data_IF_625953455920
#
_entry.id   IF_625953455920
#
_cell.length_a   1.000
_cell.length_b   1.000
_cell.length_c   1.000
_cell.angle_alpha   90.00
_cell.angle_beta   90.00
_cell.angle_gamma   90.00
#
_symmetry.space_group_name_H-M   'P 1'
#
loop_
_entity.id
_entity.type
_entity.pdbx_description
1 polymer ?
#
# COMPACT_ATOMS: atom_id res chain seq x y z
N UNK A 1 11.83 -1.44 -12.61
CA UNK A 1 11.86 -2.34 -13.79
C UNK A 1 12.78 -2.19 -14.87
N UNK A 2 14.23 -1.77 -14.80
CA UNK A 2 15.20 -1.37 -15.78
C UNK A 2 15.89 -2.38 -16.02
N UNK A 3 16.00 -3.71 -15.31
CA UNK A 3 16.81 -4.73 -15.56
C UNK A 3 16.15 -5.53 -17.08
N UNK A 4 17.25 -5.99 -17.50
CA UNK A 4 16.66 -6.77 -18.72
C UNK A 4 15.68 -8.18 -18.49
N UNK A 5 16.41 -8.49 -17.47
CA UNK A 5 15.29 -9.70 -16.90
C UNK A 5 14.14 -9.61 -17.05
N UNK A 6 13.28 -7.77 -15.84
CA UNK A 6 12.10 -7.81 -16.06
C UNK A 6 11.53 -7.22 -16.93
N UNK A 7 12.47 -6.73 -18.15
CA UNK A 7 12.12 -5.77 -19.72
C UNK A 7 11.43 -7.23 -19.92
N UNK A 8 11.94 -8.64 -20.02
CA UNK A 8 11.83 -9.50 -20.84
C UNK A 8 11.19 -10.13 -20.41
N UNK A 9 10.29 -10.14 -18.53
CA UNK A 9 9.24 -10.75 -18.31
C UNK A 9 8.08 -9.99 -18.80
N UNK A 10 8.12 -8.66 -18.59
CA UNK A 10 6.90 -8.31 -19.21
C UNK A 10 6.34 -7.80 -20.43
N UNK A 11 7.75 -7.91 -21.00
CA UNK A 11 7.10 -8.72 -22.76
C UNK A 11 6.75 -10.37 -23.36
N UNK A 12 6.91 -11.05 -22.27
CA UNK A 12 6.73 -12.02 -22.46
C UNK A 12 7.91 -13.09 -22.84
N UNK A 13 8.98 -12.73 -23.25
CA UNK A 13 10.34 -13.20 -23.78
C UNK A 13 10.55 -14.28 -22.58
N UNK A 14 10.17 -14.09 -20.85
CA UNK A 14 10.64 -15.01 -20.10
C UNK A 14 9.82 -15.11 -19.19
N UNK A 15 9.51 -16.66 -18.53
CA UNK A 15 8.27 -16.67 -17.49
C UNK A 15 8.86 -16.47 -16.52
N UNK A 16 10.25 -16.46 -16.11
CA UNK A 16 11.03 -16.47 -14.69
C UNK A 16 10.09 -15.19 -14.16
N UNK A 17 9.72 -15.56 -13.02
CA UNK A 17 9.33 -14.22 -11.96
C UNK A 17 10.62 -13.30 -11.24
N UNK A 18 10.24 -11.93 -11.22
CA UNK A 18 11.75 -11.26 -10.88
C UNK A 18 11.15 -10.53 -9.90
N UNK A 19 11.82 -11.23 -8.23
CA UNK A 19 11.53 -10.56 -7.45
C UNK A 19 12.26 -8.62 -6.84
N UNK A 20 11.11 -8.03 -7.84
CA UNK A 20 11.31 -6.63 -7.41
C UNK A 20 10.91 -5.90 -6.53
N UNK A 21 10.05 -6.91 -6.16
CA UNK A 21 9.72 -5.96 -4.31
C UNK A 21 10.68 -5.98 -3.63
N UNK A 22 11.23 -7.36 -3.52
CA UNK A 22 12.71 -7.08 -2.73
C UNK A 22 13.43 -6.50 -2.80
N UNK A 23 13.63 -6.79 -4.44
CA UNK A 23 14.88 -5.57 -4.59
C UNK A 23 14.56 -3.60 -4.16
N UNK A 24 13.33 -3.59 -4.27
CA UNK A 24 12.96 -2.21 -4.39
C UNK A 24 13.02 -1.91 -2.80
N UNK A 25 12.79 -3.03 -1.73
CA UNK A 25 12.60 -2.89 -0.52
C UNK A 25 14.53 -2.57 -0.34
N UNK A 26 15.03 -3.22 -0.92
CA UNK A 26 16.84 -3.09 -0.43
C UNK A 26 16.96 -1.80 -0.64
N UNK A 27 16.26 -1.18 -1.69
CA UNK A 27 16.63 0.34 -1.97
C UNK A 27 16.93 1.05 -1.19
N UNK A 28 15.89 1.05 0.16
CA UNK A 28 15.82 1.82 1.32
C UNK A 28 16.93 2.24 2.21
N UNK A 29 17.78 1.02 2.54
CA UNK A 29 18.71 0.70 3.37
C UNK A 29 20.57 0.62 2.74
N UNK A 30 20.34 0.85 1.44
CA UNK A 30 21.50 0.88 0.47
C UNK A 30 22.18 2.73 0.87
N UNK A 31 21.61 3.30 1.73
CA UNK A 31 22.10 4.48 2.18
C UNK A 31 23.01 4.99 3.30
N UNK A 32 22.30 3.59 4.38
CA UNK A 32 23.29 3.41 5.50
C UNK A 32 22.33 3.89 7.11
N UNK A 33 21.00 4.85 6.18
CA UNK A 33 20.31 5.61 7.34
C UNK A 33 18.97 4.86 7.47
N UNK A 34 19.16 4.05 8.74
CA UNK A 34 17.74 3.58 8.72
C UNK A 34 16.50 4.35 9.79
N UNK A 35 16.20 4.86 9.23
CA UNK A 35 14.75 5.77 9.62
C UNK A 35 13.40 5.11 10.05
N UNK A 36 12.58 5.79 10.57
CA UNK A 36 11.07 4.80 10.46
C UNK A 36 10.44 4.72 8.87
N UNK A 37 11.06 6.26 8.23
CA UNK A 37 10.20 6.17 7.11
C UNK A 37 10.71 5.11 5.95
N UNK A 38 12.12 4.86 6.27
CA UNK A 38 12.65 3.80 5.67
C UNK A 38 12.08 2.42 5.42
N UNK A 39 12.03 2.12 6.92
CA UNK A 39 11.53 0.87 7.27
C UNK A 39 10.01 0.93 6.94
N UNK A 40 9.14 1.87 6.87
CA UNK A 40 8.13 1.88 6.83
C UNK A 40 7.88 1.67 4.78
N UNK A 41 8.68 2.24 4.13
CA UNK A 41 8.91 2.49 2.90
C UNK A 41 9.20 1.04 2.22
N UNK A 42 10.13 0.26 3.05
CA UNK A 42 10.76 -1.00 2.93
C UNK A 42 9.68 -2.22 3.16
N UNK A 43 8.86 -2.07 3.97
CA UNK A 43 7.72 -2.52 4.25
C UNK A 43 6.71 -2.80 3.07
N UNK A 44 6.31 -1.51 2.49
CA UNK A 44 5.32 -1.05 1.74
C UNK A 44 5.62 -1.94 0.85
N UNK A 45 6.97 -1.65 0.02
CA UNK A 45 7.45 -2.08 -1.60
C UNK A 45 7.44 -3.32 -1.21
N UNK A 46 8.20 -3.84 -0.10
CA UNK A 46 8.08 -5.70 -0.15
C UNK A 46 7.41 -6.05 0.10
N UNK A 47 6.05 -5.90 0.02
CA UNK A 47 4.74 -6.19 0.44
C UNK A 47 3.36 -5.75 -0.25
N UNK A 48 3.57 -4.90 -1.45
CA UNK A 48 2.86 -4.55 -2.63
C UNK A 48 2.22 -5.76 -3.30
N UNK A 49 2.35 -6.96 -3.18
CA UNK A 49 2.08 -7.97 -4.08
C UNK A 49 1.61 -8.96 -3.79
N UNK A 50 1.75 -8.95 -2.34
CA UNK A 50 1.56 -10.11 -1.43
C UNK A 50 1.06 -9.49 0.50
N UNK A 51 0.45 -8.52 0.15
CA UNK A 51 0.63 -7.79 1.90
C UNK A 51 2.14 -7.48 2.74
N UNK A 52 1.80 -6.34 3.13
CA UNK A 52 2.94 -6.07 4.05
C UNK A 52 3.29 -7.21 5.41
N UNK A 53 4.90 -7.41 4.84
CA UNK A 53 4.99 -8.69 5.56
C UNK A 53 5.63 -8.12 7.57
N UNK A 54 5.53 -9.34 7.97
CA UNK A 54 5.95 -9.02 9.28
C UNK A 54 7.55 -8.38 9.47
N UNK A 55 8.03 -7.94 10.06
CA UNK A 55 9.21 -7.48 10.29
C UNK A 55 9.91 -8.67 10.36
N UNK A 56 10.12 -9.58 11.31
CA UNK A 56 10.59 -10.71 11.31
C UNK A 56 11.78 -10.51 12.85
N UNK A 57 12.78 -11.22 12.61
CA UNK A 57 13.67 -11.77 13.28
C UNK A 57 15.60 -11.70 12.56
N UNK A 58 16.11 -11.54 13.35
CA UNK A 58 17.48 -11.53 12.97
C UNK A 58 17.98 -12.64 12.53
N UNK A 59 17.35 -14.24 13.21
CA UNK A 59 17.56 -15.34 12.64
C UNK A 59 17.28 -15.85 11.48
N UNK A 60 15.96 -14.56 10.72
CA UNK A 60 15.24 -15.28 9.38
C UNK A 60 16.50 -15.77 8.15
N UNK A 61 16.32 -16.65 7.55
CA UNK A 61 17.33 -17.17 6.47
C UNK A 61 16.35 -16.26 5.20
N UNK A 62 16.88 -16.41 4.06
CA UNK A 62 16.99 -15.80 2.90
C UNK A 62 15.18 -16.49 2.47
N UNK A 63 14.83 -17.38 2.60
CA UNK A 63 13.58 -18.04 2.70
C UNK A 63 12.80 -18.27 3.32
N UNK A 64 13.10 -17.03 4.31
CA UNK A 64 11.71 -16.14 4.87
C UNK A 64 11.05 -15.21 4.43
N UNK A 65 9.85 -15.41 4.28
CA UNK A 65 9.23 -14.32 3.95
C UNK A 65 8.68 -12.95 4.34
N UNK A 66 9.56 -12.92 6.08
CA UNK A 66 9.40 -11.44 6.21
C UNK A 66 10.46 -10.65 5.92
N UNK A 67 10.48 -9.44 5.94
CA UNK A 67 11.07 -7.98 5.99
C UNK A 67 12.58 -8.64 6.02
N UNK A 68 12.84 -9.07 7.41
CA UNK A 68 14.53 -9.61 7.40
C UNK A 68 15.00 -10.78 6.91
N UNK A 69 13.94 -11.33 6.56
CA UNK A 69 14.59 -12.83 5.11
C UNK A 69 15.06 -12.40 4.09
N UNK A 70 13.54 -11.43 3.93
CA UNK A 70 14.16 -10.85 2.37
C UNK A 70 15.06 -10.04 2.02
N UNK A 71 15.63 -9.32 3.25
CA UNK A 71 16.76 -8.72 3.06
C UNK A 71 18.16 -9.58 2.91
N UNK A 72 18.31 -10.43 3.21
CA UNK A 72 19.01 -11.56 3.22
C UNK A 72 18.73 -12.36 1.31
N UNK A 73 18.20 -12.14 0.87
CA UNK A 73 18.05 -12.53 -0.41
C UNK A 73 18.65 -12.16 -1.60
N UNK A 74 20.25 -13.17 -2.22
CA UNK A 74 21.30 -12.12 -3.47
C UNK A 74 20.37 -12.12 -4.22
N UNK A 75 20.07 -10.62 -4.33
CA UNK A 75 19.54 -10.22 -5.54
C UNK A 75 20.10 -8.75 -6.17
N UNK A 76 20.74 -9.39 -7.12
CA UNK A 76 21.68 -7.98 -8.34
C UNK A 76 21.08 -6.41 -8.04
N UNK A 77 22.18 -5.60 -7.96
CA UNK A 77 21.95 -4.16 -7.74
C UNK A 77 20.94 -3.79 -8.64
N UNK A 78 20.12 -3.08 -8.15
CA UNK A 78 19.05 -2.39 -9.08
C UNK A 78 20.02 -1.04 -9.71
N UNK A 79 20.11 -0.65 -11.11
CA UNK A 79 21.00 0.48 -11.35
C UNK A 79 18.90 1.58 -10.87
N UNK A 80 18.99 2.71 -10.28
CA UNK A 80 18.66 3.73 -10.49
C UNK A 80 18.52 4.54 -11.43
N UNK A 81 17.41 4.88 -11.96
CA UNK A 81 17.27 5.67 -13.02
C UNK A 81 17.36 6.74 -12.29
N UNK A 82 18.28 8.07 -12.50
CA UNK A 82 18.32 9.28 -12.38
C UNK A 82 16.92 9.59 -12.53
N UNK A 83 16.65 10.03 -13.47
CA UNK A 83 15.26 10.72 -14.20
C UNK A 83 13.83 10.45 -13.53
N UNK A 84 13.95 9.43 -12.52
CA UNK A 84 12.62 9.09 -11.97
C UNK A 84 12.83 8.97 -10.30
N UNK A 85 13.81 10.13 -10.22
CA UNK A 85 14.02 10.56 -8.79
C UNK A 85 13.17 11.48 -8.46
N UNK A 86 12.16 11.30 -7.78
CA UNK A 86 11.00 12.87 -7.62
C UNK A 86 12.04 13.88 -6.71
N UNK A 87 12.19 14.89 -7.29
CA UNK A 87 12.55 16.17 -6.56
C UNK A 87 13.01 16.06 -5.18
N UNK A 88 13.84 15.12 -4.09
CA UNK A 88 13.94 14.89 -2.71
C UNK A 88 13.79 16.10 -1.99
N UNK A 89 14.33 17.41 -2.74
CA UNK A 89 14.30 18.82 -1.94
C UNK A 89 13.10 18.86 -1.53
N UNK A 90 12.19 18.48 -1.27
CA UNK A 90 10.85 18.75 -1.27
C UNK A 90 10.32 18.20 0.19
N UNK A 91 11.04 17.01 0.12
CA UNK A 91 10.65 15.99 1.54
C UNK A 91 12.07 16.59 2.68
N UNK A 92 11.46 16.88 3.95
CA UNK A 92 12.47 16.84 4.70
C UNK A 92 12.51 15.42 5.52
N UNK A 93 13.65 14.46 5.20
CA UNK A 93 13.60 13.41 5.82
C UNK A 93 13.67 13.32 6.48
N UNK A 94 14.36 13.70 7.65
CA UNK A 94 14.57 13.81 9.14
C UNK A 94 12.89 14.88 10.23
N UNK A 95 12.97 15.56 9.12
CA UNK A 95 11.71 16.46 9.67
C UNK A 95 10.51 14.97 10.18
N UNK A 96 10.71 14.41 8.86
CA UNK A 96 9.42 13.18 8.82
C UNK A 96 9.68 12.15 9.45
N UNK A 97 10.93 11.66 9.81
CA UNK A 97 11.32 10.85 10.95
C UNK A 97 10.97 11.24 12.32
N UNK A 98 11.33 12.44 12.89
CA UNK A 98 11.39 13.34 14.23
C UNK A 98 9.65 12.95 14.43
N UNK A 99 9.20 13.32 13.21
CA UNK A 99 7.14 13.40 13.27
C UNK A 99 6.61 11.96 13.49
N UNK A 100 7.53 10.53 12.85
CA UNK A 100 7.06 9.49 13.42
C UNK A 100 7.50 9.04 14.61
N UNK A 101 8.43 9.58 14.87
CA UNK A 101 9.04 8.93 16.44
C UNK A 101 7.80 9.34 17.52
N UNK A 102 7.76 10.66 17.38
CA UNK A 102 6.48 11.24 18.44
C UNK A 102 4.94 10.69 18.34
N UNK A 103 4.92 10.09 16.95
CA UNK A 103 3.53 8.72 17.09
C UNK A 103 3.53 7.66 18.18
N UNK A 104 2.09 7.52 18.31
CA UNK A 104 1.78 6.20 19.04
C UNK A 104 2.03 5.59 17.79
N UNK A 105 1.90 3.90 18.40
CA UNK A 105 2.16 2.66 17.48
C UNK A 105 0.94 2.68 16.73
N UNK A 106 0.04 2.77 16.96
CA UNK A 106 -1.28 3.06 16.11
C UNK A 106 -1.51 3.95 14.91
N UNK A 107 -1.12 4.87 15.24
CA UNK A 107 -0.65 6.02 14.12
C UNK A 107 0.46 5.67 13.13
N UNK A 108 1.45 5.23 13.58
CA UNK A 108 2.31 4.28 12.59
C UNK A 108 1.92 3.38 11.75
N UNK A 109 1.26 2.75 12.63
CA UNK A 109 0.44 1.50 11.89
C UNK A 109 -0.62 1.98 10.97
N UNK A 110 -1.76 3.05 10.90
CA UNK A 110 -2.63 3.69 10.14
C UNK A 110 -1.65 4.29 9.07
N UNK A 111 -1.14 5.24 9.17
CA UNK A 111 -0.02 5.61 8.41
C UNK A 111 1.15 4.73 7.24
N UNK A 112 1.15 3.85 8.13
CA UNK A 112 1.85 2.68 6.85
C UNK A 112 1.07 1.57 5.97
N UNK A 113 -0.32 1.51 6.33
CA UNK A 113 -1.53 1.29 5.52
C UNK A 113 -2.03 1.95 4.63
N UNK A 114 -1.99 3.15 5.05
CA UNK A 114 -2.30 4.39 3.72
C UNK A 114 -1.44 4.46 2.69
N UNK A 115 0.01 4.66 3.27
CA UNK A 115 0.88 4.07 2.33
C UNK A 115 0.98 3.14 1.22
N UNK A 116 1.23 2.14 1.91
CA UNK A 116 0.93 0.88 0.94
C UNK A 116 -0.56 1.14 0.05
N UNK A 117 -1.58 1.37 1.19
CA UNK A 117 -2.62 1.44 -0.04
C UNK A 117 -2.48 2.12 -1.70
N UNK A 118 -2.18 3.68 -1.14
CA UNK A 118 -1.47 4.52 -2.03
C UNK A 118 -0.63 3.88 -3.32
N UNK A 119 0.46 3.14 -2.60
CA UNK A 119 1.48 2.37 -3.05
C UNK A 119 0.87 1.23 -4.21
N UNK A 120 -0.03 0.33 -3.87
CA UNK A 120 -0.97 -0.46 -4.50
C UNK A 120 -2.00 -0.51 -5.64
N UNK A 121 -2.24 0.79 -5.62
CA UNK A 121 -3.39 1.90 -6.15
C UNK A 121 -2.75 2.21 -7.28
N UNK A 122 -1.09 2.91 -7.04
CA UNK A 122 -0.39 3.49 -7.94
C UNK A 122 0.26 2.22 -9.06
N UNK A 123 0.64 1.15 -8.82
CA UNK A 123 1.06 0.29 -9.26
C UNK A 123 0.04 -0.59 -10.09
N UNK A 124 -0.96 -0.55 -9.39
CA UNK A 124 -2.52 -1.14 -10.21
C UNK A 124 -2.64 -0.38 -11.80
N UNK A 125 -2.51 1.26 -11.65
CA UNK A 125 -3.07 2.11 -12.46
C UNK A 125 -2.30 2.17 -13.63
N UNK A 126 -0.65 2.39 -13.21
CA UNK A 126 0.47 2.11 -13.85
C UNK A 126 0.24 1.04 -15.06
N UNK A 127 0.22 -0.02 -14.05
CA UNK A 127 0.29 -1.36 -15.09
C UNK A 127 -1.36 -1.41 -15.84
N UNK A 128 -2.31 -0.87 -15.46
CA UNK A 128 -3.36 -0.46 -16.40
C UNK A 128 -3.08 -0.12 -17.50
N UNK A 129 -2.82 1.06 -17.72
CA UNK A 129 -2.45 2.27 -18.78
C UNK A 129 -0.83 1.90 -19.49
N UNK A 130 -0.08 0.60 -18.80
CA UNK A 130 0.88 -0.20 -19.89
C UNK A 130 0.01 -1.38 -20.32
N UNK A 131 -0.82 -2.09 -20.05
CA UNK A 131 -1.29 -2.80 -20.77
C UNK A 131 -2.66 -2.53 -21.65
N UNK A 132 -3.43 -2.01 -21.80
CA UNK A 132 -4.07 -0.99 -22.45
C UNK A 132 -3.63 0.03 -23.26
N UNK A 133 -2.09 0.27 -23.40
CA UNK A 133 -1.39 1.51 -23.92
C UNK A 133 -2.34 3.09 -23.97
N UNK A 134 -2.96 2.94 -22.76
CA UNK A 134 -3.66 4.29 -22.46
C UNK A 134 -2.60 5.15 -20.93
N UNK A 135 -3.10 6.57 -21.49
CA UNK A 135 -2.60 7.26 -20.29
C UNK A 135 -3.56 6.60 -19.02
N UNK A 136 -2.83 7.18 -17.99
CA UNK A 136 -3.11 6.68 -16.05
C UNK A 136 -4.61 7.28 -16.32
N UNK A 137 -5.25 6.64 -15.53
CA UNK A 137 -6.90 7.31 -15.42
C UNK A 137 -6.64 8.87 -15.00
N UNK A 138 -7.41 9.52 -15.09
CA UNK A 138 -7.25 10.65 -13.90
C UNK A 138 -9.12 10.65 -13.68
N UNK A 139 -8.83 10.04 -12.71
CA UNK A 139 -10.51 10.04 -11.61
C UNK A 139 -10.68 11.13 -11.15
N UNK A 140 -11.81 11.76 -11.77
CA UNK A 140 -12.59 13.07 -11.02
C UNK A 140 -13.30 12.73 -9.93
N UNK A 141 -12.95 12.20 -8.50
CA UNK A 141 -13.38 11.93 -7.17
C UNK A 141 -14.53 13.22 -6.81
N UNK A 142 -15.29 12.13 -6.67
CA UNK A 142 -16.75 12.52 -5.86
C UNK A 142 -16.12 12.72 -4.97
N UNK A 143 -17.24 14.23 -4.48
CA UNK A 143 -16.88 14.50 -2.65
C UNK A 143 -17.10 13.41 -1.93
N UNK A 144 -17.04 12.88 -0.47
CA UNK A 144 -17.19 12.22 0.27
C UNK A 144 -18.86 12.17 0.41
N UNK A 145 -19.31 13.71 0.37
CA UNK A 145 -20.80 13.70 0.61
C UNK A 145 -21.95 13.14 -0.52
N UNK A 146 -20.97 13.35 -1.78
CA UNK A 146 -21.73 12.31 -3.10
C UNK A 146 -21.38 10.40 -3.38
N UNK A 147 -20.59 9.70 -2.63
CA UNK A 147 -20.24 9.22 -2.35
C UNK A 147 -21.08 8.40 -1.33
N UNK A 148 -21.04 8.67 -0.06
CA UNK A 148 -21.99 8.52 1.09
C UNK A 148 -23.37 8.70 0.73
N UNK A 149 -23.96 9.98 -0.42
CA UNK A 149 -25.28 9.51 -0.85
C UNK A 149 -25.92 8.36 -1.98
N UNK A 150 -24.65 8.07 -3.00
CA UNK A 150 -24.60 7.44 -3.69
C UNK A 150 -24.49 5.56 -2.73
N UNK A 151 -23.74 5.60 -1.99
CA UNK A 151 -23.41 4.48 -0.97
C UNK A 151 -25.40 4.01 -0.34
N UNK A 152 -25.48 4.99 0.05
CA UNK A 152 -26.94 5.10 0.91
C UNK A 152 -28.19 4.31 -0.20
N UNK A 153 -28.44 5.48 -1.70
CA UNK A 153 -29.09 4.96 -1.97
C UNK A 153 -28.79 3.87 -2.74
N UNK A 154 -28.17 3.18 -2.96
CA UNK A 154 -28.05 1.44 -3.39
C UNK A 154 -28.41 0.97 -2.57
N UNK A 155 -27.48 0.79 -1.39
CA UNK A 155 -28.68 -0.01 -0.18
C UNK A 155 -30.26 0.03 0.12
N UNK A 156 -30.78 1.26 -0.18
CA UNK A 156 -32.09 1.11 -0.02
C UNK A 156 -32.82 0.42 -1.42
N UNK A 157 -31.97 0.68 -2.42
CA UNK A 157 -32.28 0.11 -4.24
C UNK A 157 -32.21 -1.33 -3.89
N UNK A 158 -31.12 -1.82 -3.16
CA UNK A 158 -30.63 -3.19 -2.86
C UNK A 158 -31.78 -4.37 -2.09
N UNK A 159 -33.06 -3.38 -1.28
CA UNK A 159 -33.37 -3.82 -0.50
C UNK A 159 -32.60 -4.19 0.98
N UNK A 160 -31.28 -3.30 0.92
CA UNK A 160 -30.33 -3.88 2.47
C UNK A 160 -31.61 -3.62 3.71
N UNK A 161 -31.94 -2.70 3.78
CA UNK A 161 -33.21 -1.78 4.90
C UNK A 161 -34.49 -3.05 5.09
N UNK A 162 -34.41 -4.00 4.41
CA UNK A 162 -35.48 -4.96 4.41
C UNK A 162 -35.54 -6.39 4.29
N UNK A 163 -34.82 -6.73 5.20
CA UNK A 163 -33.71 -7.63 5.73
C UNK A 163 -35.13 -8.83 5.89
N UNK A 164 -35.01 -10.09 5.35
CA UNK A 164 -35.88 -11.44 5.23
C UNK A 164 -35.03 -12.29 6.16
N UNK A 165 -34.66 -12.52 6.84
CA UNK A 165 -33.41 -13.11 7.79
C UNK A 165 -33.02 -12.47 9.15
N UNK A 166 -33.54 -12.94 10.52
CA UNK A 166 -32.30 -12.91 11.46
C UNK A 166 -31.31 -12.58 11.30
N UNK A 167 -30.26 -13.18 10.66
CA UNK A 167 -28.94 -12.57 9.86
C UNK A 167 -28.95 -11.35 8.82
N UNK A 168 -29.57 -11.34 8.55
CA UNK A 168 -29.97 -9.58 7.67
C UNK A 168 -30.39 -8.58 8.43
N UNK A 169 -31.47 -9.17 9.47
CA UNK A 169 -31.76 -7.83 10.54
C UNK A 169 -30.39 -7.43 11.51
N UNK A 170 -29.75 -9.19 11.81
CA UNK A 170 -28.37 -8.22 12.97
C UNK A 170 -27.37 -7.03 11.88
N UNK A 171 -27.25 -7.35 10.98
CA UNK A 171 -26.29 -6.76 10.01
C UNK A 171 -26.81 -5.40 9.73
N UNK A 172 -28.39 -5.19 9.65
CA UNK A 172 -28.86 -4.00 9.61
C UNK A 172 -28.79 -2.65 11.07
N UNK A 173 -28.79 -3.87 12.16
CA UNK A 173 -28.79 -3.24 13.56
C UNK A 173 -27.23 -2.68 13.77
N UNK A 174 -26.29 -3.51 13.42
CA UNK A 174 -24.73 -3.16 12.82
C UNK A 174 -24.49 -1.65 12.65
N UNK A 175 -24.87 -2.01 11.22
CA UNK A 175 -24.57 -0.76 10.12
C UNK A 175 -25.65 0.38 10.66
N UNK A 176 -27.16 0.33 11.12
CA UNK A 176 -27.63 1.78 11.99
C UNK A 176 -26.44 1.95 13.38
N UNK A 177 -26.07 1.20 13.76
CA UNK A 177 -25.13 1.49 14.70
C UNK A 177 -23.54 2.13 14.86
N UNK A 178 -23.36 1.65 13.48
CA UNK A 178 -22.11 2.72 13.63
C UNK A 178 -22.15 3.75 12.87
N UNK A 179 -23.21 3.96 12.19
CA UNK A 179 -24.14 5.76 11.61
C UNK A 179 -24.17 5.82 12.61
N UNK A 180 -24.81 6.03 13.84
CA UNK A 180 -25.35 6.49 15.23
C UNK A 180 -24.02 6.89 15.76
N UNK A 181 -22.83 5.85 15.77
CA UNK A 181 -21.74 6.27 16.58
C UNK A 181 -20.76 7.09 15.56
N UNK A 182 -20.88 7.30 14.53
CA UNK A 182 -19.87 7.93 13.67
C UNK A 182 -20.22 9.47 13.89
N UNK A 183 -21.39 9.88 13.78
CA UNK A 183 -22.21 11.48 14.22
C UNK A 183 -21.82 11.49 15.41
N UNK A 184 -21.28 10.86 16.46
CA UNK A 184 -20.43 11.33 17.84
C UNK A 184 -19.50 12.03 17.66
N UNK A 185 -18.85 12.22 18.96
CA UNK A 185 -17.37 13.32 19.14
C UNK A 185 -16.49 11.75 18.45
N UNK A 186 -15.46 12.25 17.56
CA UNK A 186 -14.63 11.48 17.45
C UNK A 186 -13.59 10.97 18.36
N UNK A 187 -13.44 9.88 19.31
CA UNK A 187 -12.43 10.03 20.37
C UNK A 187 -12.16 8.18 20.87
N UNK A 188 -11.50 7.52 21.14
CA UNK A 188 -11.55 6.81 21.96
C UNK A 188 -11.22 6.68 22.79
#
# INVERSE_FOLDING_TARGET
>A
KDTAAFQDYIHGRKHRRVDHSTAGAKSFFENGHIGWLQLIGALCVAGHHAGIPDLGSKVDCAGTSTLNGRMKKCIPSIRHPQRYLIDSTCLDVDHLNTFIEKRNTLDVMILTRMLFSCLVDADFLDTEAFMNNQPVRKNEFSSLKEISAMFWSRLEEDGYFRPKNTLNEKRCEILHTCMRKGEGKQGL
#
